data_IF_505974426618
#
_entry.id   IF_505974426618
#
_cell.length_a   1.000
_cell.length_b   1.000
_cell.length_c   1.000
_cell.angle_alpha   90.00
_cell.angle_beta   90.00
_cell.angle_gamma   90.00
#
_symmetry.space_group_name_H-M   'P 1'
#
loop_
_entity.id
_entity.type
_entity.pdbx_description
1 polymer ?
#
# COMPACT_ATOMS: atom_id res chain seq x y z
N UNK A 1 16.25 -30.55 -32.71
CA UNK A 1 15.06 -29.52 -32.31
C UNK A 1 15.23 -29.05 -31.57
N UNK A 2 13.90 -27.62 -31.34
CA UNK A 2 13.52 -26.91 -30.69
C UNK A 2 12.69 -27.08 -29.39
N UNK A 3 13.51 -27.22 -28.10
CA UNK A 3 12.63 -26.43 -26.99
C UNK A 3 13.89 -25.54 -26.20
N UNK A 4 13.25 -24.09 -25.90
CA UNK A 4 13.49 -23.02 -25.55
C UNK A 4 12.08 -23.56 -24.45
N UNK A 5 13.09 -23.57 -23.12
CA UNK A 5 11.73 -23.31 -22.45
C UNK A 5 12.18 -22.57 -21.40
N UNK A 6 12.13 -21.09 -21.71
CA UNK A 6 12.24 -20.08 -21.00
C UNK A 6 11.21 -20.22 -19.77
N UNK A 7 11.91 -20.43 -18.41
CA UNK A 7 10.87 -20.11 -17.00
C UNK A 7 11.89 -18.60 -16.52
N UNK A 8 11.54 -17.99 -17.21
CA UNK A 8 12.05 -16.15 -16.09
C UNK A 8 10.56 -15.67 -16.51
N UNK A 9 9.79 -16.25 -15.39
CA UNK A 9 8.53 -15.25 -15.04
C UNK A 9 7.92 -15.69 -13.72
N UNK A 10 8.65 -14.76 -12.82
CA UNK A 10 7.59 -14.98 -11.36
C UNK A 10 8.99 -14.11 -10.44
N UNK A 11 10.13 -13.35 -10.81
CA UNK A 11 10.37 -12.21 -9.89
C UNK A 11 9.07 -11.35 -10.12
N UNK A 12 8.03 -12.07 -9.56
CA UNK A 12 7.06 -10.88 -9.21
C UNK A 12 7.76 -9.92 -8.37
N UNK A 13 8.21 -8.85 -8.53
CA UNK A 13 8.57 -7.21 -7.98
C UNK A 13 7.65 -7.02 -7.36
N UNK A 14 7.42 -7.69 -6.13
CA UNK A 14 6.44 -7.17 -4.94
C UNK A 14 6.63 -5.86 -4.21
N UNK A 15 7.20 -5.08 -5.12
CA UNK A 15 7.28 -3.57 -4.54
C UNK A 15 5.79 -2.82 -4.99
N UNK A 16 5.36 -3.23 -3.18
CA UNK A 16 5.00 -2.37 -2.91
C UNK A 16 4.24 -0.96 -3.58
N UNK A 17 3.18 -0.68 -3.15
CA UNK A 17 2.42 1.30 -3.54
C UNK A 17 4.06 1.96 -2.81
N UNK A 18 4.67 2.75 -3.09
CA UNK A 18 5.65 3.92 -2.88
C UNK A 18 5.32 5.05 -3.07
N UNK A 19 5.58 5.87 -1.77
CA UNK A 19 5.25 7.48 -1.83
C UNK A 19 3.99 7.63 -0.78
N UNK A 20 3.55 8.92 -0.50
CA UNK A 20 2.67 9.37 -0.25
C UNK A 20 1.43 9.33 -0.48
N UNK A 21 0.16 8.50 0.34
CA UNK A 21 -0.80 8.75 -0.45
C UNK A 21 -2.06 9.25 0.70
N UNK A 22 -2.87 9.93 0.80
CA UNK A 22 -3.46 10.46 1.29
C UNK A 22 -5.21 10.80 1.08
N UNK A 23 -6.26 11.17 1.69
CA UNK A 23 -7.81 11.57 1.60
C UNK A 23 -7.34 12.93 1.19
N UNK A 24 -8.94 13.27 0.57
CA UNK A 24 -8.83 14.83 0.34
C UNK A 24 -8.96 15.64 1.13
N UNK A 25 -8.84 15.92 2.07
CA UNK A 25 -8.74 16.49 3.40
C UNK A 25 -7.47 16.57 3.32
N UNK A 26 -6.41 15.73 3.18
CA UNK A 26 -5.16 15.62 3.98
C UNK A 26 -4.95 15.53 5.86
N UNK A 27 -6.00 14.36 5.85
CA UNK A 27 -6.13 14.56 7.25
C UNK A 27 -5.82 13.23 7.45
N UNK A 28 -5.81 12.28 6.48
CA UNK A 28 -5.24 10.81 6.71
C UNK A 28 -4.00 10.64 5.91
N UNK A 29 -3.15 10.29 6.26
CA UNK A 29 -1.72 9.95 5.06
C UNK A 29 -1.23 8.70 5.50
N UNK A 30 -1.05 7.89 4.27
CA UNK A 30 -0.18 6.61 4.31
C UNK A 30 0.96 6.84 3.28
N UNK A 31 2.35 6.81 3.97
CA UNK A 31 3.43 6.61 3.28
C UNK A 31 4.30 5.33 3.15
N UNK A 32 4.40 4.98 2.06
CA UNK A 32 4.81 3.64 2.05
C UNK A 32 6.31 4.00 1.58
N UNK A 33 6.96 2.63 1.84
CA UNK A 33 8.41 2.78 2.01
C UNK A 33 8.56 1.50 1.59
N UNK A 34 9.98 1.12 0.76
CA UNK A 34 10.25 -0.19 0.07
C UNK A 34 10.71 -1.03 1.40
N UNK A 35 10.41 -2.68 1.45
CA UNK A 35 10.54 -3.62 2.31
C UNK A 35 9.73 -3.55 3.58
N UNK A 36 8.15 -3.35 2.73
CA UNK A 36 6.97 -3.75 3.93
C UNK A 36 7.07 -2.59 4.87
N UNK A 37 7.33 -1.66 5.04
CA UNK A 37 7.61 -0.30 5.90
C UNK A 37 6.86 0.70 5.46
N UNK A 38 5.82 1.15 6.22
CA UNK A 38 4.97 2.27 6.00
C UNK A 38 4.59 3.08 7.18
N UNK A 39 3.96 4.08 6.96
CA UNK A 39 3.96 5.40 8.24
C UNK A 39 2.53 5.55 8.23
N UNK A 40 1.70 5.81 9.12
CA UNK A 40 0.67 5.89 9.07
C UNK A 40 0.15 7.63 9.76
N UNK A 41 -0.10 8.80 9.56
CA UNK A 41 -0.47 9.89 9.81
C UNK A 41 -2.15 10.40 9.62
N UNK A 42 -2.57 10.37 11.02
CA UNK A 42 -4.01 10.69 11.16
C UNK A 42 -3.92 11.94 12.44
N UNK A 43 -4.55 13.09 11.58
CA UNK A 43 -4.73 14.46 12.14
C UNK A 43 -3.03 14.55 12.82
N UNK A 44 -1.74 14.31 12.16
CA UNK A 44 -0.64 14.54 12.33
C UNK A 44 0.46 13.86 13.25
N UNK A 45 -0.49 13.21 13.98
CA UNK A 45 -0.09 11.65 14.79
C UNK A 45 0.25 10.68 13.90
N UNK A 46 1.71 10.67 14.05
CA UNK A 46 2.51 9.53 12.98
C UNK A 46 2.79 8.06 13.63
N UNK A 47 2.50 6.98 13.31
CA UNK A 47 2.48 5.58 14.03
C UNK A 47 3.27 5.15 12.76
N UNK A 48 3.94 4.57 13.03
CA UNK A 48 4.76 3.70 12.13
C UNK A 48 4.15 2.07 11.98
N UNK A 49 4.74 1.37 10.47
CA UNK A 49 3.45 0.20 10.09
C UNK A 49 3.87 -0.29 9.60
N UNK A 50 3.49 -1.87 9.37
CA UNK A 50 3.70 -2.76 8.42
C UNK A 50 2.71 -2.93 7.54
N UNK A 51 3.18 -3.36 6.24
CA UNK A 51 2.28 -4.18 5.04
C UNK A 51 2.96 -5.12 4.16
N UNK A 52 2.25 -5.60 4.13
CA UNK A 52 1.92 -6.89 3.01
C UNK A 52 0.95 -6.49 1.59
N UNK A 53 1.68 -6.80 0.18
CA UNK A 53 1.14 -6.30 -0.90
C UNK A 53 0.49 -7.77 -1.13
N UNK A 54 -0.39 -8.12 -2.10
CA UNK A 54 -1.06 -9.37 -2.75
C UNK A 54 -2.05 -9.22 -3.66
N UNK A 55 -1.20 -8.89 -4.42
CA UNK A 55 -2.15 -8.86 -6.13
C UNK A 55 -2.23 -7.04 -6.12
N UNK A 56 -3.70 -6.92 -6.26
CA UNK A 56 -3.95 -5.55 -6.21
C UNK A 56 -3.97 -5.07 -4.57
N UNK A 57 -4.04 -6.18 -3.71
CA UNK A 57 -4.70 -5.86 -1.90
C UNK A 57 -3.51 -5.12 -1.36
N UNK A 58 -3.44 -4.10 -0.71
CA UNK A 58 -2.15 -3.81 0.37
C UNK A 58 -3.21 -4.05 2.04
N UNK A 59 -2.53 -5.13 2.91
CA UNK A 59 -2.50 -4.90 3.96
C UNK A 59 -1.90 -4.18 5.01
N UNK A 60 -2.39 -2.77 5.85
CA UNK A 60 -1.40 -2.26 6.73
C UNK A 60 -2.05 -2.75 8.35
N UNK A 61 -0.84 -3.18 8.65
CA UNK A 61 -0.89 -3.24 10.28
C UNK A 61 -0.64 -2.30 10.79
N UNK A 62 -0.87 -1.44 11.52
CA UNK A 62 -0.49 -0.54 12.68
C UNK A 62 -0.22 -1.68 13.72
N UNK A 63 1.29 -1.55 14.56
CA UNK A 63 1.10 -2.24 15.61
C UNK A 63 0.74 -1.68 17.14
N UNK A 64 0.17 -2.39 17.61
CA UNK A 64 -0.33 -1.22 19.21
C UNK A 64 -1.34 -1.07 19.17
N UNK A 65 -2.27 -0.60 17.84
CA UNK A 65 -3.78 -0.47 17.79
C UNK A 65 -4.79 -2.23 17.97
N UNK A 66 -5.94 -1.82 18.97
CA UNK A 66 -6.90 -2.78 19.22
C UNK A 66 -7.38 -3.08 17.84
N UNK A 67 -7.26 -2.42 16.70
CA UNK A 67 -7.81 -2.69 15.32
C UNK A 67 -7.30 -3.43 14.18
N UNK A 68 -8.16 -4.37 13.09
CA UNK A 68 -7.91 -4.85 12.84
C UNK A 68 -6.99 -4.10 11.42
N UNK A 69 -6.31 -5.12 10.87
CA UNK A 69 -5.59 -4.98 9.89
C UNK A 69 -5.99 -3.96 8.66
N UNK A 70 -5.95 -2.81 8.18
CA UNK A 70 -6.45 -2.15 7.16
C UNK A 70 -6.22 -2.67 5.28
N UNK A 71 -7.30 -3.31 4.69
CA UNK A 71 -6.69 -3.71 3.31
C UNK A 71 -7.55 -2.46 2.92
N UNK A 72 -6.78 -2.04 1.79
CA UNK A 72 -6.54 -1.36 0.85
C UNK A 72 -6.32 -2.33 -0.94
N UNK A 73 -7.38 -1.70 -1.85
CA UNK A 73 -7.68 -2.24 -3.16
C UNK A 73 -6.50 -1.13 -3.53
N UNK A 74 -5.38 -1.64 -4.79
CA UNK A 74 -4.85 -0.62 -5.39
C UNK A 74 -5.62 -0.48 -7.04
N UNK A 75 -6.48 0.85 -7.06
CA UNK A 75 -7.06 0.81 -8.64
C UNK A 75 -6.07 0.71 -9.40
N UNK A 76 -6.96 1.04 -11.00
CA UNK A 76 -5.74 1.03 -11.89
C UNK A 76 -5.57 2.79 -12.01
N UNK A 77 -5.82 3.57 -11.54
CA UNK A 77 -5.10 5.19 -11.56
C UNK A 77 -4.23 4.98 -10.56
N UNK A 78 -4.03 3.80 -9.54
CA UNK A 78 -2.89 3.58 -9.15
C UNK A 78 -3.41 4.59 -7.85
N UNK A 79 -4.85 5.08 -7.43
CA UNK A 79 -5.26 5.24 -5.98
C UNK A 79 -5.77 3.87 -4.91
N UNK A 80 -5.97 4.03 -3.91
CA UNK A 80 -6.25 3.25 -2.69
C UNK A 80 -7.20 3.31 -2.12
N UNK A 81 -8.38 2.29 -2.58
CA UNK A 81 -9.48 2.00 -1.81
C UNK A 81 -9.47 1.48 -0.71
N UNK A 82 -9.80 2.51 0.29
CA UNK A 82 -10.15 1.57 1.44
C UNK A 82 -11.87 1.01 2.24
N UNK A 83 -11.68 0.37 3.37
CA UNK A 83 -12.69 0.63 3.72
C UNK A 83 -13.76 1.67 3.92
N UNK A 84 -14.82 1.42 4.19
CA UNK A 84 -15.98 2.49 4.23
C UNK A 84 -16.29 4.03 3.41
N UNK A 85 -15.43 3.11 2.20
CA UNK A 85 -15.43 4.50 1.22
C UNK A 85 -14.15 5.40 1.16
N UNK A 86 -13.16 5.24 1.95
CA UNK A 86 -12.09 5.62 1.90
C UNK A 86 -11.30 5.47 0.75
N UNK A 87 -10.63 7.07 0.17
CA UNK A 87 -10.24 7.03 -1.15
C UNK A 87 -8.83 7.65 -0.93
N UNK A 88 -7.93 7.26 -1.15
CA UNK A 88 -6.10 7.79 -0.73
C UNK A 88 -5.64 8.04 -2.37
N UNK A 89 -5.53 9.21 -2.89
CA UNK A 89 -4.83 9.60 -3.70
C UNK A 89 -3.22 9.65 -3.53
N UNK A 90 -2.17 9.47 -4.75
CA UNK A 90 -1.13 9.36 -4.34
C UNK A 90 -0.76 11.32 -4.23
N UNK A 91 0.12 11.43 -3.44
CA UNK A 91 0.21 13.03 -3.52
C UNK A 91 1.52 13.18 -4.85
N UNK A 92 1.53 13.84 -5.79
CA UNK A 92 2.09 14.45 -6.08
C UNK A 92 3.50 14.98 -5.69
N UNK A 93 4.71 14.47 -6.03
CA UNK A 93 5.96 14.82 -5.71
C UNK A 93 6.03 16.20 -5.85
#
# INVERSE_FOLDING_TARGET
MLIVTLVTLLAACSQGPRGTYSDSAQLLRYTFEADGKASVSLLGQVQQARYVREGDTVTVHVPGSEGEPVAFTVNEDGSLQGPMGVRLEQMKP
#
